data_IF_491849550618
#
_entry.id   IF_491849550618
#
_cell.length_a   1.000
_cell.length_b   1.000
_cell.length_c   1.000
_cell.angle_alpha   90.00
_cell.angle_beta   90.00
_cell.angle_gamma   90.00
#
_symmetry.space_group_name_H-M   'P 1'
#
loop_
_entity.id
_entity.type
_entity.pdbx_description
1 polymer ?
#
# COMPACT_ATOMS: atom_id res chain seq x y z
N UNK A 1 57.35 21.37 -62.68
CA UNK A 1 56.89 20.10 -63.10
C UNK A 1 57.71 19.44 -61.53
N UNK A 2 58.49 19.00 -61.55
CA UNK A 2 59.58 18.19 -60.47
C UNK A 2 59.31 18.96 -58.82
N UNK A 3 59.49 20.18 -58.59
CA UNK A 3 59.59 21.15 -57.74
C UNK A 3 57.89 21.10 -57.01
N UNK A 4 57.07 21.29 -57.93
CA UNK A 4 55.69 21.22 -57.30
C UNK A 4 55.25 20.20 -57.08
N UNK A 5 55.98 18.65 -57.63
CA UNK A 5 55.33 17.24 -57.10
C UNK A 5 56.16 17.12 -55.55
N UNK A 6 57.37 17.93 -55.13
CA UNK A 6 57.69 17.56 -54.20
C UNK A 6 57.25 18.19 -53.14
N UNK A 7 56.37 19.53 -53.65
CA UNK A 7 55.97 20.35 -52.77
C UNK A 7 54.37 19.59 -52.31
N UNK A 8 53.70 19.14 -53.00
CA UNK A 8 52.47 18.27 -52.95
C UNK A 8 52.73 17.02 -52.51
N UNK A 9 53.88 16.39 -52.20
CA UNK A 9 54.58 14.82 -51.52
C UNK A 9 54.48 15.15 -49.86
N UNK A 10 55.57 16.11 -50.04
CA UNK A 10 55.73 16.90 -48.40
C UNK A 10 54.31 17.14 -47.62
N UNK A 11 53.42 18.12 -48.27
CA UNK A 11 52.29 18.37 -47.61
C UNK A 11 51.14 17.22 -47.35
N UNK A 12 51.44 16.46 -48.39
CA UNK A 12 50.38 14.86 -48.10
C UNK A 12 50.83 13.96 -47.35
N UNK A 13 52.62 14.16 -46.83
CA UNK A 13 52.92 13.34 -45.80
C UNK A 13 52.87 14.25 -44.38
N UNK A 14 52.60 15.54 -44.59
CA UNK A 14 52.49 15.73 -43.20
C UNK A 14 50.92 15.55 -42.85
N UNK A 15 50.08 15.68 -43.60
CA UNK A 15 48.58 15.24 -43.59
C UNK A 15 48.46 14.23 -42.59
N UNK A 16 49.41 13.04 -43.58
CA UNK A 16 48.67 11.93 -43.47
C UNK A 16 49.59 11.48 -41.82
N UNK A 17 50.92 11.78 -41.60
CA UNK A 17 51.29 11.95 -40.34
C UNK A 17 50.18 12.64 -38.94
N UNK A 18 49.69 13.77 -39.50
CA UNK A 18 48.58 14.55 -38.36
C UNK A 18 47.44 13.63 -38.47
N UNK A 19 47.16 12.88 -39.51
CA UNK A 19 45.79 11.69 -38.99
C UNK A 19 46.03 10.60 -38.31
N UNK A 20 47.53 10.04 -38.84
CA UNK A 20 47.96 9.10 -37.75
C UNK A 20 48.22 9.63 -36.76
N UNK A 21 48.44 10.83 -36.13
CA UNK A 21 48.35 10.91 -34.25
C UNK A 21 47.03 11.14 -33.81
N UNK A 22 46.12 11.60 -34.85
CA UNK A 22 44.49 11.62 -34.33
C UNK A 22 43.95 10.30 -33.90
N UNK A 23 44.71 8.99 -35.31
CA UNK A 23 43.89 7.93 -34.69
C UNK A 23 44.19 6.96 -33.42
N UNK A 24 45.23 7.72 -33.30
CA UNK A 24 46.00 6.60 -31.87
C UNK A 24 45.09 6.84 -30.89
N UNK A 25 44.86 8.11 -30.41
CA UNK A 25 44.12 8.57 -29.61
C UNK A 25 42.23 7.86 -29.34
N UNK A 26 41.86 7.74 -30.45
CA UNK A 26 40.29 7.60 -31.21
C UNK A 26 40.62 5.92 -30.58
N UNK A 27 41.57 5.47 -31.23
CA UNK A 27 41.21 3.71 -30.43
C UNK A 27 41.49 3.68 -29.36
N UNK A 28 41.80 4.15 -28.80
CA UNK A 28 42.28 4.11 -27.15
C UNK A 28 40.84 4.59 -26.14
N UNK A 29 40.52 5.17 -26.98
CA UNK A 29 39.06 5.68 -26.41
C UNK A 29 37.87 4.20 -27.10
N UNK A 30 38.26 3.90 -27.67
CA UNK A 30 37.30 3.11 -28.22
C UNK A 30 37.69 1.49 -27.69
N UNK A 31 38.98 1.14 -27.30
CA UNK A 31 39.22 0.28 -26.39
C UNK A 31 38.66 0.26 -24.89
N UNK A 32 38.40 1.81 -24.56
CA UNK A 32 38.10 1.76 -22.95
C UNK A 32 36.87 1.60 -23.23
N UNK A 33 35.98 2.52 -24.27
CA UNK A 33 34.20 2.09 -24.24
C UNK A 33 34.24 0.63 -24.30
N UNK A 34 34.79 -0.25 -25.35
CA UNK A 34 34.71 -1.27 -25.36
C UNK A 34 34.59 -2.57 -24.30
N UNK A 35 35.67 -2.12 -23.92
CA UNK A 35 35.70 -2.54 -22.09
C UNK A 35 34.40 -2.32 -20.91
N UNK A 36 34.19 -0.68 -21.05
CA UNK A 36 32.73 -0.23 -20.54
C UNK A 36 31.65 -0.55 -20.16
N UNK A 37 31.37 -1.39 -22.05
CA UNK A 37 30.11 -0.99 -22.05
C UNK A 37 29.70 -3.02 -21.81
N UNK A 38 30.23 -3.66 -21.50
CA UNK A 38 29.76 -5.03 -21.08
C UNK A 38 29.74 -5.00 -19.78
N UNK A 39 30.35 -4.08 -18.92
CA UNK A 39 30.01 -3.72 -17.90
C UNK A 39 28.75 -3.25 -17.21
N UNK A 40 28.58 -2.42 -17.95
CA UNK A 40 27.01 -1.27 -17.79
C UNK A 40 25.95 -2.38 -18.30
N UNK A 41 26.15 -3.23 -19.15
CA UNK A 41 25.53 -3.71 -19.36
C UNK A 41 25.18 -5.05 -18.39
N UNK A 42 26.20 -5.89 -17.69
CA UNK A 42 25.61 -6.49 -16.68
C UNK A 42 24.92 -6.32 -15.67
N UNK A 43 25.42 -5.02 -14.90
CA UNK A 43 24.88 -4.06 -14.02
C UNK A 43 23.51 -3.91 -14.32
N UNK A 44 22.79 -3.37 -15.39
CA UNK A 44 21.78 -2.90 -15.77
C UNK A 44 20.68 -4.37 -15.47
N UNK A 45 21.87 -5.41 -16.56
CA UNK A 45 21.27 -6.70 -16.18
C UNK A 45 20.90 -7.33 -14.84
N UNK A 46 21.26 -6.93 -13.94
CA UNK A 46 21.22 -7.43 -12.15
C UNK A 46 20.30 -6.25 -11.38
N UNK A 47 20.47 -5.30 -12.18
CA UNK A 47 19.18 -4.36 -11.56
C UNK A 47 18.08 -5.10 -12.35
N UNK A 48 17.86 -5.48 -12.92
CA UNK A 48 16.58 -5.43 -13.79
C UNK A 48 15.88 -7.01 -13.01
N UNK A 49 17.17 -7.58 -13.14
CA UNK A 49 16.69 -9.49 -11.92
C UNK A 49 16.03 -8.28 -11.02
N UNK A 50 16.49 -7.85 -10.17
CA UNK A 50 16.92 -7.21 -8.34
C UNK A 50 15.42 -6.34 -8.50
N UNK A 51 14.48 -5.53 -9.93
CA UNK A 51 13.45 -5.04 -9.88
C UNK A 51 12.36 -6.23 -9.77
N UNK A 52 12.48 -6.97 -10.89
CA UNK A 52 11.76 -8.23 -10.66
C UNK A 52 11.46 -9.10 -9.24
N UNK A 53 12.32 -9.07 -8.51
CA UNK A 53 12.19 -9.96 -7.83
C UNK A 53 11.72 -9.08 -6.81
N UNK A 54 11.67 -7.89 -6.75
CA UNK A 54 10.96 -7.12 -5.90
C UNK A 54 9.59 -7.07 -6.15
N UNK A 55 9.22 -6.41 -7.08
CA UNK A 55 7.73 -6.74 -7.82
C UNK A 55 7.13 -8.06 -7.37
N UNK A 56 7.49 -9.14 -7.59
CA UNK A 56 7.22 -10.43 -6.89
C UNK A 56 6.83 -10.72 -5.70
N UNK A 57 7.78 -9.54 -5.07
CA UNK A 57 7.75 -9.72 -3.16
C UNK A 57 6.63 -8.53 -2.56
N UNK A 58 6.64 -7.26 -3.63
CA UNK A 58 5.61 -6.55 -3.19
C UNK A 58 4.03 -7.11 -3.58
N UNK A 59 4.15 -7.78 -4.73
CA UNK A 59 2.63 -8.62 -4.85
C UNK A 59 2.16 -9.50 -4.26
N UNK A 60 2.76 -10.31 -3.33
CA UNK A 60 3.07 -11.31 -2.58
C UNK A 60 2.28 -10.58 -0.83
N UNK A 61 3.35 -9.43 -0.88
CA UNK A 61 2.65 -8.61 0.44
C UNK A 61 1.57 -8.15 0.69
N UNK A 62 1.35 -7.42 -0.77
CA UNK A 62 -0.12 -6.86 -1.03
C UNK A 62 -1.34 -8.08 -1.35
N UNK A 63 -0.76 -8.98 -1.63
CA UNK A 63 -2.10 -10.09 -1.74
C UNK A 63 -2.12 -10.44 0.33
N UNK A 64 -1.17 -10.23 0.70
CA UNK A 64 -1.08 -10.99 2.61
C UNK A 64 -1.96 -9.84 3.30
N UNK A 65 -1.82 -8.88 2.38
CA UNK A 65 -2.52 -7.47 3.76
C UNK A 65 -3.49 -7.38 3.32
N UNK A 66 -4.32 -7.33 1.99
CA UNK A 66 -6.00 -8.06 1.41
C UNK A 66 -6.31 -9.16 2.34
N UNK A 67 -5.44 -10.51 2.77
CA UNK A 67 -6.08 -11.55 3.01
C UNK A 67 -6.19 -10.89 5.10
N UNK A 68 -5.29 -10.43 5.41
CA UNK A 68 -5.31 -10.05 6.94
C UNK A 68 -6.67 -8.91 7.31
N UNK A 69 -6.94 -8.01 5.98
CA UNK A 69 -7.65 -6.98 6.43
C UNK A 69 -9.19 -7.59 6.09
N UNK A 70 -9.59 -9.06 5.68
CA UNK A 70 -10.64 -9.92 5.44
C UNK A 70 -10.76 -10.66 6.68
N UNK A 71 -9.44 -10.76 7.02
CA UNK A 71 -9.82 -12.06 8.50
C UNK A 71 -10.14 -10.93 9.53
N UNK A 72 -9.48 -9.43 9.74
CA UNK A 72 -9.83 -8.79 10.73
C UNK A 72 -11.42 -8.27 10.57
N UNK A 73 -11.91 -7.94 9.48
CA UNK A 73 -13.23 -7.57 9.25
C UNK A 73 -14.09 -8.75 9.21
N UNK A 74 -13.90 -10.05 8.89
CA UNK A 74 -14.60 -11.14 9.76
C UNK A 74 -14.64 -11.56 11.16
N UNK A 75 -13.29 -11.03 11.79
CA UNK A 75 -13.71 -11.22 13.58
C UNK A 75 -13.90 -10.30 13.79
N UNK A 76 -14.28 -9.19 13.29
CA UNK A 76 -14.58 -7.81 13.82
C UNK A 76 -16.42 -8.22 13.65
N UNK A 77 -16.96 -8.68 12.31
CA UNK A 77 -18.50 -8.77 12.32
C UNK A 77 -18.91 -9.82 13.29
N UNK A 78 -17.77 -11.48 13.85
CA UNK A 78 -18.55 -12.33 14.16
C UNK A 78 -17.73 -11.49 15.99
N UNK A 79 -17.55 -10.74 16.47
CA UNK A 79 -17.69 -9.95 17.83
C UNK A 79 -18.74 -9.20 17.77
N UNK A 80 -19.34 -8.84 16.70
CA UNK A 80 -20.72 -7.80 17.14
C UNK A 80 -21.98 -8.43 16.37
N UNK A 81 -21.85 -10.05 15.97
CA UNK A 81 -23.23 -10.49 15.84
C UNK A 81 -24.14 -10.78 16.70
N UNK A 82 -23.54 -10.39 18.25
CA UNK A 82 -24.40 -10.85 19.38
C UNK A 82 -24.50 -9.55 20.02
N UNK A 83 -23.85 -8.54 19.21
CA UNK A 83 -24.35 -7.12 20.50
C UNK A 83 -25.87 -6.62 19.49
N UNK A 84 -26.33 -6.37 19.96
CA UNK A 84 -27.36 -5.58 20.28
C UNK A 84 -27.01 -3.74 20.28
N UNK A 85 -27.17 -3.16 19.45
CA UNK A 85 -27.06 -1.47 19.56
C UNK A 85 -28.32 -0.62 19.81
N UNK A 86 -28.61 0.19 20.78
CA UNK A 86 -29.89 0.19 21.14
C UNK A 86 -29.49 2.04 20.86
N UNK A 87 -30.39 2.58 19.99
CA UNK A 87 -29.99 3.85 20.36
C UNK A 87 -31.53 5.05 20.14
N UNK A 88 -30.86 6.00 21.22
CA UNK A 88 -32.61 7.22 21.21
C UNK A 88 -32.67 6.58 23.31
N UNK A 89 -31.97 6.03 23.59
CA UNK A 89 -32.16 6.35 25.13
C UNK A 89 -31.67 7.24 25.93
N UNK A 90 -32.89 7.94 26.29
CA UNK A 90 -32.45 9.45 27.03
C UNK A 90 -31.65 9.11 28.33
N UNK A 91 -30.19 10.04 28.29
CA UNK A 91 -28.99 10.11 29.00
C UNK A 91 -29.92 10.79 30.60
N UNK A 92 -29.89 10.13 31.36
CA UNK A 92 -30.18 11.36 32.48
C UNK A 92 -31.86 10.36 33.22
N UNK A 93 -32.37 9.25 32.56
CA UNK A 93 -33.50 9.11 33.71
C UNK A 93 -33.51 7.81 34.11
N UNK A 94 -32.60 7.13 35.50
CA UNK A 94 -32.83 6.20 35.99
C UNK A 94 -31.42 5.31 36.03
N UNK A 95 -30.81 5.31 37.28
CA UNK A 95 -29.82 4.38 37.59
C UNK A 95 -28.71 3.98 37.33
N UNK A 96 -27.59 4.27 38.22
CA UNK A 96 -26.65 3.76 37.83
C UNK A 96 -25.81 2.69 37.56
N UNK A 97 -27.20 1.51 37.29
CA UNK A 97 -26.83 0.09 36.84
C UNK A 97 -27.36 0.13 35.15
N UNK A 98 -26.73 0.51 34.32
CA UNK A 98 -26.96 0.29 32.87
C UNK A 98 -28.12 -1.12 32.31
N UNK A 99 -28.25 -2.40 33.27
CA UNK A 99 -28.95 -3.67 33.01
C UNK A 99 -30.33 -2.97 33.77
N UNK A 100 -30.46 -2.61 34.98
CA UNK A 100 -31.78 -2.08 34.91
C UNK A 100 -32.41 -1.42 34.23
N UNK A 101 -31.76 -0.53 33.68
CA UNK A 101 -32.30 0.79 32.90
C UNK A 101 -32.88 0.07 31.58
N UNK A 102 -32.08 -1.28 31.28
CA UNK A 102 -32.12 -1.69 29.88
C UNK A 102 -33.70 -3.00 30.29
N UNK A 103 -33.97 -3.48 31.26
CA UNK A 103 -34.87 -4.46 31.97
C UNK A 103 -36.46 -3.13 31.83
N UNK A 104 -36.08 -2.38 32.60
CA UNK A 104 -37.28 -1.44 32.33
C UNK A 104 -37.65 -0.82 31.18
N UNK A 105 -36.67 -0.47 30.44
CA UNK A 105 -37.34 -0.23 28.86
C UNK A 105 -37.69 -1.24 28.24
N UNK A 106 -37.31 -2.42 28.33
CA UNK A 106 -37.79 -3.94 28.08
C UNK A 106 -38.91 -3.84 28.71
N UNK A 107 -39.07 -3.97 29.29
CA UNK A 107 -40.76 -4.03 29.95
C UNK A 107 -41.62 -3.00 29.89
N UNK A 108 -41.04 -1.79 29.49
CA UNK A 108 -42.16 -0.40 28.89
C UNK A 108 -42.60 -0.81 27.62
N UNK A 109 -41.59 -1.06 26.54
CA UNK A 109 -41.93 -0.93 25.40
C UNK A 109 -42.11 -2.42 24.61
N UNK A 110 -41.36 -3.29 25.23
CA UNK A 110 -41.80 -4.68 24.05
C UNK A 110 -42.80 -5.59 25.26
N UNK A 111 -42.97 -5.38 26.59
CA UNK A 111 -44.36 -5.35 27.09
C UNK A 111 -45.43 -5.32 26.59
N UNK A 112 -45.31 -3.85 25.53
CA UNK A 112 -46.72 -3.18 24.86
C UNK A 112 -47.03 -4.19 23.89
N UNK A 113 -45.85 -4.75 23.36
CA UNK A 113 -46.20 -5.24 22.06
C UNK A 113 -46.62 -6.48 22.01
N UNK A 114 -45.85 -7.35 23.14
CA UNK A 114 -45.78 -9.05 23.22
C UNK A 114 -47.20 -9.41 23.96
N UNK A 115 -47.93 -8.47 24.42
CA UNK A 115 -49.25 -8.79 25.68
C UNK A 115 -50.14 -9.30 24.35
N UNK A 116 -50.16 -9.32 23.04
CA UNK A 116 -51.45 -10.42 22.27
C UNK A 116 -50.94 -11.42 22.17
N UNK A 117 -49.23 -11.95 22.59
CA UNK A 117 -49.00 -13.36 22.38
C UNK A 117 -47.75 -13.64 22.96
N UNK A 118 -48.43 -14.24 24.09
CA UNK A 118 -47.82 -15.38 24.83
C UNK A 118 -46.82 -15.17 26.23
N UNK A 119 -47.04 -15.81 27.28
CA UNK A 119 -46.84 -15.62 28.74
C UNK A 119 -44.79 -15.66 28.30
N UNK A 120 -43.70 -15.18 27.97
CA UNK A 120 -42.85 -15.25 28.12
C UNK A 120 -41.64 -15.21 29.58
N UNK A 121 -41.19 -15.95 29.96
CA UNK A 121 -40.21 -15.98 30.77
C UNK A 121 -39.08 -15.55 30.83
N UNK A 122 -38.52 -14.32 30.56
CA UNK A 122 -37.24 -13.52 30.23
C UNK A 122 -35.97 -13.99 30.64
N UNK A 123 -35.39 -14.95 29.96
CA UNK A 123 -34.00 -14.97 30.50
C UNK A 123 -33.08 -14.48 29.51
N UNK A 124 -32.69 -13.35 30.07
CA UNK A 124 -31.72 -12.09 28.76
C UNK A 124 -30.60 -11.94 30.11
N UNK A 125 -29.25 -13.02 29.21
CA UNK A 125 -27.86 -12.67 29.68
C UNK A 125 -27.64 -11.25 28.87
N UNK A 126 -26.73 -10.54 30.43
CA UNK A 126 -25.97 -10.05 29.58
C UNK A 126 -24.61 -9.91 29.59
N UNK A 127 -23.58 -10.39 28.82
CA UNK A 127 -22.21 -10.39 28.85
C UNK A 127 -21.35 -9.50 29.03
N UNK A 128 -21.45 -8.24 28.39
CA UNK A 128 -20.93 -7.04 28.85
C UNK A 128 -21.87 -5.68 28.16
N UNK A 129 -22.18 -4.71 28.58
CA UNK A 129 -22.18 -3.31 28.40
C UNK A 129 -21.38 -2.23 28.52
N UNK A 130 -21.14 -1.29 27.09
CA UNK A 130 -20.59 -0.30 27.29
C UNK A 130 -21.42 0.46 26.49
N UNK A 131 -21.06 2.13 27.12
CA UNK A 131 -21.66 3.02 26.45
C UNK A 131 -20.96 3.58 25.45
N UNK A 132 -21.30 3.90 24.19
CA UNK A 132 -20.00 4.43 23.38
C UNK A 132 -20.69 5.95 22.79
N UNK A 133 -19.62 7.17 23.63
CA UNK A 133 -20.00 8.12 23.48
C UNK A 133 -19.70 8.80 22.16
N UNK A 134 -20.75 8.73 21.15
CA UNK A 134 -20.10 9.66 19.94
C UNK A 134 -19.35 11.21 20.47
N UNK A 135 -18.30 11.36 20.04
CA UNK A 135 -18.00 12.90 19.59
C UNK A 135 -18.16 13.12 18.36
N UNK A 136 -18.82 13.49 17.60
CA UNK A 136 -19.06 14.30 16.63
C UNK A 136 -18.24 14.83 16.17
N UNK A 137 -17.12 14.58 15.15
CA UNK A 137 -16.47 15.81 14.10
C UNK A 137 -17.37 15.63 13.50
N UNK A 138 -17.39 17.06 12.92
CA UNK A 138 -18.19 18.09 11.95
C UNK A 138 -17.69 17.80 10.57
N UNK A 139 -17.46 16.59 9.02
CA UNK A 139 -17.45 17.23 7.94
C UNK A 139 -17.75 16.13 7.57
N UNK A 140 -18.72 17.40 6.89
CA UNK A 140 -19.81 17.32 5.42
C UNK A 140 -20.29 18.83 5.18
N UNK A 141 -19.43 19.50 4.55
CA UNK A 141 -20.38 20.55 4.05
C UNK A 141 -19.36 20.88 2.86
#
# INVERSE_FOLDING_TARGET
MFKTIAATNYDLSYKVNAVAIKLGPLRADQQKLAGRVPHVEREVTEIDQTVQDLEEQMHSLTSNVRELEARAEESKERSHHNNLRIVGILEGRDSTDPTLCFKQWLSQKVAKQINCLITFSWNVLIECHHKVLHWGHPQDQ
#
